data_IF_159750622551
#
_entry.id   IF_159750622551
#
_cell.length_a   1.000
_cell.length_b   1.000
_cell.length_c   1.000
_cell.angle_alpha   90.00
_cell.angle_beta   90.00
_cell.angle_gamma   90.00
#
_symmetry.space_group_name_H-M   'P 1'
#
loop_
_entity.id
_entity.type
_entity.pdbx_description
1 polymer ?
#
# COMPACT_ATOMS: atom_id res chain seq x y z
N UNK A 1 -4.92 -0.59 25.29
CA UNK A 1 -4.17 -0.10 24.11
C UNK A 1 -4.33 1.61 23.67
N UNK A 2 -3.57 2.33 23.33
CA UNK A 2 -3.66 3.86 23.13
C UNK A 2 -4.94 3.81 22.27
N UNK A 3 -5.72 4.97 22.39
CA UNK A 3 -6.53 4.92 21.08
C UNK A 3 -6.31 6.50 19.85
N UNK A 4 -5.80 6.46 19.02
CA UNK A 4 -4.89 7.84 17.95
C UNK A 4 -6.15 7.96 17.33
N UNK A 5 -6.17 9.09 16.97
CA UNK A 5 -7.17 9.91 15.83
C UNK A 5 -5.93 9.82 14.65
N UNK A 6 -7.23 9.62 13.41
CA UNK A 6 -6.06 10.24 12.14
C UNK A 6 -6.32 11.71 11.64
N UNK A 7 -6.70 12.23 12.55
CA UNK A 7 -6.29 14.00 12.68
C UNK A 7 -5.15 14.31 13.46
N UNK A 8 -4.77 15.22 12.57
CA UNK A 8 -3.36 15.64 12.98
C UNK A 8 -2.20 14.17 12.97
N UNK A 9 -2.41 13.20 12.46
CA UNK A 9 -1.74 12.34 12.09
C UNK A 9 -1.15 12.38 10.91
N UNK A 10 0.49 12.01 10.07
CA UNK A 10 1.42 12.16 9.32
C UNK A 10 0.89 10.86 8.97
N UNK A 11 0.69 10.36 7.08
CA UNK A 11 0.50 9.13 6.87
C UNK A 11 1.20 9.52 5.36
N UNK A 12 2.16 8.37 5.25
CA UNK A 12 2.54 7.81 4.46
C UNK A 12 2.50 7.14 3.18
N UNK A 13 2.17 7.23 2.06
CA UNK A 13 1.32 6.34 1.14
C UNK A 13 2.52 6.09 -0.26
N UNK A 14 2.93 4.98 0.37
CA UNK A 14 3.47 4.42 -1.06
C UNK A 14 2.72 3.74 -1.81
N UNK A 15 3.23 4.46 -3.03
CA UNK A 15 2.71 4.73 -4.92
C UNK A 15 0.80 4.84 -4.38
N UNK A 16 0.73 5.72 -5.62
CA UNK A 16 -0.31 6.97 -5.54
C UNK A 16 -0.95 6.20 -6.60
N UNK A 17 -1.24 5.19 -6.98
CA UNK A 17 -2.02 4.30 -7.87
C UNK A 17 -3.44 4.81 -7.74
N UNK A 18 -4.54 3.84 -7.91
CA UNK A 18 -5.92 3.25 -8.20
C UNK A 18 -5.96 3.84 -5.90
N UNK A 19 -5.37 2.40 -5.89
CA UNK A 19 -5.54 2.33 -4.07
C UNK A 19 -5.25 3.37 -3.21
N UNK A 20 -3.79 3.57 -3.58
CA UNK A 20 -3.10 4.77 -3.13
C UNK A 20 -3.75 5.97 -2.80
N UNK A 21 -3.72 6.65 -4.25
CA UNK A 21 -4.73 7.98 -3.99
C UNK A 21 -6.15 7.68 -3.73
N UNK A 22 -6.50 6.95 -3.68
CA UNK A 22 -8.27 6.68 -2.88
C UNK A 22 -7.85 6.59 -1.60
N UNK A 23 -7.18 5.59 -1.07
CA UNK A 23 -6.71 5.81 0.49
C UNK A 23 -6.25 7.08 0.98
N UNK A 24 -4.73 7.74 0.56
CA UNK A 24 -4.67 9.16 0.44
C UNK A 24 -5.86 10.16 0.77
N UNK A 25 -6.79 10.55 -0.19
CA UNK A 25 -7.52 11.33 -0.50
C UNK A 25 -8.39 11.08 0.90
N UNK A 26 -8.86 9.75 1.74
CA UNK A 26 -9.94 9.66 2.79
C UNK A 26 -8.31 9.83 4.05
N UNK A 27 -8.07 9.26 3.87
CA UNK A 27 -6.84 10.15 4.65
C UNK A 27 -6.80 11.58 5.47
N UNK A 28 -6.34 12.31 3.81
CA UNK A 28 -6.64 13.86 3.96
C UNK A 28 -8.07 14.31 4.17
N UNK A 29 -9.16 13.97 4.21
CA UNK A 29 -10.46 14.16 4.29
C UNK A 29 -10.70 14.07 6.21
N UNK A 30 -10.11 12.95 6.66
CA UNK A 30 -9.88 12.86 7.90
C UNK A 30 -8.99 13.87 9.00
N UNK A 31 -8.56 14.84 8.08
CA UNK A 31 -7.76 15.43 8.74
C UNK A 31 -5.98 15.01 8.60
N UNK A 32 -5.55 13.99 8.11
CA UNK A 32 -4.19 13.94 8.42
C UNK A 32 -3.19 14.67 7.56
N UNK A 33 -2.39 14.79 7.48
CA UNK A 33 -1.19 15.11 6.59
C UNK A 33 -0.68 13.80 5.80
N UNK A 34 -0.67 14.23 4.81
CA UNK A 34 -0.43 13.31 3.71
C UNK A 34 0.95 13.10 2.92
N UNK A 35 1.82 12.70 2.92
CA UNK A 35 3.06 12.35 2.40
C UNK A 35 2.81 11.51 1.58
N UNK A 36 2.99 11.42 0.47
CA UNK A 36 2.61 10.89 -0.80
C UNK A 36 4.51 10.22 -1.56
N UNK A 37 4.37 8.89 -1.96
CA UNK A 37 5.35 8.38 -2.44
C UNK A 37 5.70 7.57 -3.67
N UNK A 38 6.61 8.22 -4.51
CA UNK A 38 6.30 7.91 -6.17
C UNK A 38 7.88 7.44 -6.27
N UNK A 39 8.13 6.62 -7.59
CA UNK A 39 9.15 6.00 -8.15
C UNK A 39 9.62 7.38 -8.95
N UNK A 40 8.30 7.81 -9.72
CA UNK A 40 8.73 9.13 -11.05
C UNK A 40 7.30 9.67 -10.93
N UNK A 41 8.30 11.03 -11.31
CA UNK A 41 7.12 12.11 -11.84
C UNK A 41 6.75 13.26 -10.64
N UNK A 42 6.34 13.99 -10.88
CA UNK A 42 6.59 15.25 -10.14
C UNK A 42 5.13 16.02 -9.73
N UNK A 43 4.33 15.55 -10.94
CA UNK A 43 3.11 16.13 -10.48
C UNK A 43 1.94 15.37 -9.12
N UNK A 44 1.94 16.48 -8.18
CA UNK A 44 1.27 16.56 -7.00
C UNK A 44 -0.07 16.87 -6.84
N UNK A 45 -0.87 15.31 -6.90
CA UNK A 45 -2.84 15.36 -6.29
C UNK A 45 -2.95 16.62 -5.18
N UNK A 46 -3.68 17.08 -5.73
CA UNK A 46 -4.25 18.54 -4.04
C UNK A 46 -4.78 17.42 -2.73
N UNK A 47 -4.96 16.00 -3.21
CA UNK A 47 -5.10 15.57 -1.69
C UNK A 47 -3.88 14.98 -1.11
N UNK A 48 -3.01 15.38 -1.58
CA UNK A 48 -1.20 15.18 -0.98
C UNK A 48 -0.53 16.36 -0.78
N UNK A 49 0.00 16.70 0.78
CA UNK A 49 0.49 17.75 1.46
C UNK A 49 2.04 17.72 0.74
N UNK A 50 2.80 16.48 0.43
CA UNK A 50 3.69 16.45 0.25
C UNK A 50 3.88 15.75 -0.80
N UNK A 51 5.09 15.43 -1.58
CA UNK A 51 5.27 14.11 -3.11
C UNK A 51 6.60 14.07 -2.52
N UNK A 52 6.83 12.95 -2.95
CA UNK A 52 8.61 12.19 -2.25
C UNK A 52 8.80 11.22 -3.31
N UNK A 53 10.35 11.71 -3.80
CA UNK A 53 10.34 10.08 -4.49
C UNK A 53 11.36 9.06 -3.24
N UNK A 54 11.21 7.63 -3.98
CA UNK A 54 11.60 6.41 -2.84
C UNK A 54 12.98 6.46 -2.64
N UNK A 55 13.68 6.96 -2.96
CA UNK A 55 14.88 7.42 -2.91
C UNK A 55 15.42 7.99 -1.16
N UNK A 56 14.44 9.30 -0.84
CA UNK A 56 14.16 10.17 0.24
C UNK A 56 12.96 8.98 1.31
N UNK A 57 12.40 7.88 1.14
CA UNK A 57 11.36 7.31 2.22
C UNK A 57 12.31 7.22 3.12
N UNK A 58 13.38 7.02 3.10
CA UNK A 58 13.90 7.08 4.87
C UNK A 58 14.24 8.16 5.76
N UNK A 59 14.32 8.88 5.23
CA UNK A 59 14.46 10.56 5.37
C UNK A 59 12.53 10.56 6.38
N UNK A 60 12.03 10.43 5.84
CA UNK A 60 10.32 10.73 6.25
C UNK A 60 9.71 9.21 6.89
N UNK A 61 10.25 8.21 7.04
CA UNK A 61 9.31 7.16 8.16
C UNK A 61 9.52 7.72 9.78
N UNK A 62 10.64 8.26 9.87
CA UNK A 62 10.42 9.02 11.32
C UNK A 62 9.54 9.55 11.73
N UNK A 63 8.55 10.54 10.61
CA UNK A 63 7.70 10.87 10.93
C UNK A 63 5.98 10.60 10.89
N UNK A 64 6.21 9.44 10.03
CA UNK A 64 5.03 8.70 9.52
C UNK A 64 4.54 8.12 10.80
N UNK A 65 3.40 8.40 11.62
CA UNK A 65 2.49 7.60 12.04
C UNK A 65 1.70 6.64 11.42
N UNK A 66 1.46 6.42 10.21
CA UNK A 66 0.83 5.11 9.60
C UNK A 66 1.66 5.33 7.84
N UNK A 67 2.27 4.27 7.98
CA UNK A 67 3.21 3.96 6.56
C UNK A 67 2.21 2.97 5.72
N UNK A 68 1.46 3.44 4.75
CA UNK A 68 0.46 2.94 3.98
C UNK A 68 1.45 1.75 2.86
N UNK A 69 1.72 0.17 2.27
CA UNK A 69 2.26 0.19 1.25
C UNK A 69 0.73 -0.36 -0.19
N UNK A 70 1.05 0.10 -1.13
CA UNK A 70 0.03 -0.16 -1.99
C UNK A 70 0.78 -0.01 -3.61
N UNK A 71 2.54 -0.68 -3.23
CA UNK A 71 3.05 -0.80 -4.49
C UNK A 71 2.94 -2.26 -5.02
N UNK A 72 3.38 -2.21 -6.39
CA UNK A 72 3.41 -3.62 -7.04
C UNK A 72 4.34 -4.48 -6.62
N UNK A 73 4.82 -5.81 -6.68
CA UNK A 73 6.01 -6.42 -6.44
C UNK A 73 6.30 -6.40 -7.67
N UNK A 74 7.72 -5.90 -7.42
CA UNK A 74 8.97 -6.20 -8.40
C UNK A 74 9.61 -6.46 -8.08
N UNK A 75 10.91 -6.88 -8.33
CA UNK A 75 12.39 -7.13 -7.85
C UNK A 75 13.18 -5.70 -7.11
N UNK A 76 12.43 -4.82 -7.94
CA UNK A 76 12.62 -3.28 -7.00
C UNK A 76 12.21 -2.68 -5.70
N UNK A 77 10.74 -3.47 -5.39
CA UNK A 77 10.34 -3.32 -4.24
C UNK A 77 9.84 -4.61 -3.23
N UNK A 78 11.10 -5.88 -3.76
CA UNK A 78 10.88 -7.28 -3.17
C UNK A 78 11.65 -6.54 -1.81
N UNK A 79 11.39 -7.15 -0.38
CA UNK A 79 12.20 -6.94 0.52
C UNK A 79 12.20 -5.26 1.32
N UNK A 80 11.78 -4.39 0.48
CA UNK A 80 11.60 -3.08 0.79
C UNK A 80 11.65 -2.74 1.96
N UNK A 81 10.59 -3.33 3.00
CA UNK A 81 10.06 -3.39 4.51
C UNK A 81 11.35 -4.16 4.90
N UNK A 82 12.19 -4.54 5.50
CA UNK A 82 13.18 -4.93 6.21
C UNK A 82 12.84 -4.55 7.81
N UNK A 83 13.81 -5.55 8.43
CA UNK A 83 14.28 -5.35 9.94
C UNK A 83 14.67 -3.51 9.97
N UNK A 84 15.65 -3.44 9.24
CA UNK A 84 16.27 -2.08 9.41
C UNK A 84 15.53 -0.91 8.74
N UNK A 85 14.86 -1.07 8.02
CA UNK A 85 14.06 -0.04 7.58
C UNK A 85 12.58 0.23 8.39
N UNK A 86 12.05 -0.76 9.12
CA UNK A 86 11.27 -0.41 10.02
C UNK A 86 11.57 0.00 11.04
N UNK A 87 13.11 -0.71 11.37
CA UNK A 87 13.59 0.01 12.72
C UNK A 87 13.44 2.00 12.75
N UNK A 88 14.00 2.26 11.33
CA UNK A 88 13.80 3.84 10.88
C UNK A 88 12.43 4.34 11.13
N UNK A 89 11.07 2.99 11.10
CA UNK A 89 10.12 4.11 11.11
C UNK A 89 9.56 4.65 12.59
N UNK A 90 8.83 5.76 12.41
CA UNK A 90 7.92 6.29 14.20
C UNK A 90 7.60 5.30 15.06
N UNK A 91 8.69 5.55 16.60
CA UNK A 91 8.02 4.37 17.50
C UNK A 91 6.29 4.72 17.37
N UNK A 92 5.96 3.24 17.44
CA UNK A 92 4.38 2.97 17.52
C UNK A 92 3.59 3.23 16.47
N UNK A 93 4.60 3.70 15.22
CA UNK A 93 3.94 3.88 13.94
C UNK A 93 2.60 2.28 13.46
N UNK A 94 2.06 2.51 12.60
CA UNK A 94 1.43 1.68 12.06
C UNK A 94 1.67 1.27 10.57
N UNK A 95 1.45 0.10 10.72
CA UNK A 95 2.00 -0.09 9.06
C UNK A 95 0.75 -1.19 8.58
N UNK A 96 0.63 -0.60 7.22
CA UNK A 96 -0.64 -1.07 6.43
C UNK A 96 0.03 -2.06 4.87
N UNK A 97 0.04 -3.07 4.81
CA UNK A 97 0.43 -3.66 3.89
C UNK A 97 -0.83 -3.97 2.63
N UNK A 98 -1.59 -3.72 1.07
CA UNK A 98 -2.11 -3.90 1.26
C UNK A 98 -1.94 -4.37 -0.67
N UNK A 99 -0.65 -3.99 -0.95
CA UNK A 99 0.27 -4.29 -1.91
C UNK A 99 0.20 -5.74 -2.39
N UNK A 100 1.76 -6.14 -2.31
CA UNK A 100 1.85 -7.37 -2.60
C UNK A 100 2.80 -7.67 -0.92
N UNK A 101 3.19 -9.13 -0.64
CA UNK A 101 3.44 -9.77 0.61
C UNK A 101 5.03 -9.56 0.29
N UNK A 102 5.85 -9.83 -0.46
CA UNK A 102 6.82 -9.84 -1.00
C UNK A 102 7.84 -8.86 -0.41
N UNK A 103 6.88 -7.14 -0.38
CA UNK A 103 7.08 -5.64 -0.43
C UNK A 103 7.90 -5.88 1.23
N UNK A 104 6.99 -6.86 2.54
CA UNK A 104 7.25 -7.01 3.94
C UNK A 104 7.79 -8.03 3.95
N UNK A 105 9.24 -7.49 4.98
CA UNK A 105 9.72 -9.09 5.56
C UNK A 105 8.67 -9.63 6.80
N UNK A 106 7.68 -10.39 6.90
CA UNK A 106 6.84 -11.10 7.53
C UNK A 106 7.42 -11.55 8.99
N UNK A 107 8.77 -11.94 9.16
CA UNK A 107 9.58 -12.40 10.43
C UNK A 107 10.30 -10.76 11.02
N UNK A 108 10.56 -9.96 10.21
CA UNK A 108 10.97 -8.70 10.79
C UNK A 108 9.59 -8.03 11.25
N UNK A 109 8.78 -7.87 10.59
CA UNK A 109 7.18 -7.26 10.89
C UNK A 109 6.75 -7.49 12.36
N UNK A 110 6.83 -9.49 12.22
CA UNK A 110 6.58 -10.06 13.85
C UNK A 110 7.33 -9.97 14.70
N UNK A 111 8.86 -9.13 14.70
CA UNK A 111 9.95 -8.81 15.53
C UNK A 111 9.54 -7.59 15.92
N UNK A 112 9.10 -6.35 15.16
CA UNK A 112 8.99 -5.02 15.41
C UNK A 112 7.16 -4.85 16.00
N UNK A 113 6.41 -5.74 15.69
CA UNK A 113 4.99 -5.70 16.57
C UNK A 113 5.54 -6.52 18.08
N UNK A 114 6.17 -7.30 18.45
CA UNK A 114 6.56 -7.77 19.33
C UNK A 114 7.53 -6.95 20.56
N UNK A 115 8.59 -6.47 19.84
CA UNK A 115 9.09 -5.58 20.52
C UNK A 115 8.47 -4.01 20.91
N UNK A 116 7.29 -4.11 20.53
CA UNK A 116 7.12 -2.65 20.53
C UNK A 116 7.12 -1.28 18.97
N UNK A 117 7.96 -1.44 18.69
CA UNK A 117 8.27 -0.82 17.54
C UNK A 117 7.10 -0.18 16.70
N UNK A 118 6.62 -0.99 16.51
CA UNK A 118 5.04 -0.53 15.67
C UNK A 118 4.01 -0.97 16.84
N UNK A 119 3.29 -0.15 16.75
CA UNK A 119 1.94 -0.10 17.55
C UNK A 119 0.89 -1.15 16.66
N UNK A 120 1.25 -1.57 15.75
CA UNK A 120 0.30 -2.35 14.99
C UNK A 120 0.50 -2.58 13.44
N UNK A 121 -0.07 -3.81 12.84
CA UNK A 121 -0.09 -3.80 11.57
C UNK A 121 -1.35 -4.27 11.14
N UNK A 122 -1.58 -3.84 9.23
CA UNK A 122 -2.77 -4.32 9.10
C UNK A 122 -2.59 -4.60 7.48
N UNK A 123 -2.67 -6.14 7.40
CA UNK A 123 -1.86 -7.11 5.86
C UNK A 123 -2.79 -7.73 4.99
N UNK A 124 -3.31 -7.47 4.29
CA UNK A 124 -3.78 -8.29 3.24
C UNK A 124 -3.46 -9.40 2.63
N UNK A 125 -1.90 -9.03 2.60
CA UNK A 125 -1.40 -9.88 1.86
C UNK A 125 0.23 -10.42 2.56
N UNK A 126 0.45 -11.55 2.69
CA UNK A 126 2.17 -12.15 3.55
C UNK A 126 2.99 -12.94 2.25
N UNK A 127 4.03 -12.97 3.15
CA UNK A 127 5.21 -14.08 2.11
C UNK A 127 5.71 -14.55 3.07
N UNK A 128 5.51 -15.76 2.99
CA UNK A 128 5.24 -16.86 1.95
C UNK A 128 3.09 -16.56 2.02
N UNK A 129 3.04 -16.98 1.00
CA UNK A 129 1.09 -16.71 0.75
C UNK A 129 0.49 -18.06 0.24
N UNK A 130 -0.12 -18.57 0.76
CA UNK A 130 -1.07 -18.07 2.65
C UNK A 130 0.12 -18.82 3.63
N UNK A 131 -0.08 -17.67 4.54
CA UNK A 131 0.69 -17.72 5.57
C UNK A 131 0.39 -18.56 6.13
N UNK A 132 1.85 -19.54 6.83
CA UNK A 132 1.59 -20.67 7.60
C UNK A 132 0.71 -20.34 8.41
N UNK A 133 -0.12 -21.67 8.94
CA UNK A 133 -1.02 -22.08 9.92
C UNK A 133 -0.05 -21.62 11.28
N UNK A 134 0.73 -22.04 11.64
CA UNK A 134 1.68 -22.04 13.02
C UNK A 134 2.43 -20.76 13.19
N UNK A 135 2.40 -19.80 11.86
CA UNK A 135 2.99 -18.29 11.81
C UNK A 135 2.56 -17.17 12.78
N UNK A 136 4.02 -17.01 13.91
CA UNK A 136 3.49 -15.97 15.26
C UNK A 136 2.79 -14.86 14.91
N UNK A 137 2.25 -14.28 13.45
CA UNK A 137 1.54 -13.52 13.07
C UNK A 137 0.11 -13.53 13.70
N UNK A 138 -0.04 -14.35 13.36
CA UNK A 138 -1.81 -15.26 13.40
C UNK A 138 -2.15 -14.90 15.34
N UNK A 139 -1.36 -14.93 16.27
CA UNK A 139 -1.28 -14.58 17.00
C UNK A 139 -1.09 -13.17 18.24
N UNK A 140 -0.84 -12.10 17.47
CA UNK A 140 -0.54 -10.95 17.22
C UNK A 140 -1.76 -10.31 17.64
N UNK A 141 -2.11 -9.87 18.83
CA UNK A 141 -3.45 -8.63 19.15
C UNK A 141 -3.31 -7.23 17.99
N UNK A 142 -2.07 -7.06 17.63
CA UNK A 142 -1.69 -5.49 17.36
C UNK A 142 -1.48 -6.24 16.23
N UNK A 143 -2.01 -7.32 15.12
CA UNK A 143 -1.75 -7.19 13.55
C UNK A 143 -3.68 -7.57 13.44
N UNK A 144 -4.06 -7.38 12.41
CA UNK A 144 -4.94 -7.50 11.26
C UNK A 144 -4.68 -8.28 10.14
N UNK A 145 -4.99 -9.58 9.75
CA UNK A 145 -4.91 -10.28 8.60
C UNK A 145 -6.08 -10.02 8.08
N UNK A 146 -5.93 -10.17 6.67
CA UNK A 146 -7.29 -10.67 5.55
C UNK A 146 -6.71 -11.22 4.65
N UNK A 147 -7.02 -12.57 4.06
CA UNK A 147 -6.82 -13.09 3.15
C UNK A 147 -7.09 -12.94 1.25
N UNK A 148 -6.24 -11.57 1.34
CA UNK A 148 -6.17 -10.98 -0.28
C UNK A 148 -7.17 -11.03 -0.56
N UNK A 149 -8.29 -9.81 0.00
CA UNK A 149 -9.18 -9.99 -0.47
C UNK A 149 -10.03 -8.59 -0.47
N UNK A 150 -8.84 -7.67 -0.17
CA UNK A 150 -9.33 -6.23 -0.05
C UNK A 150 -9.72 -5.63 -1.47
N UNK A 151 -8.82 -6.32 -2.88
CA UNK A 151 -9.14 -6.03 -3.97
C UNK A 151 -10.08 -6.93 -4.83
N UNK A 152 -10.81 -8.17 -4.07
CA UNK A 152 -11.70 -9.10 -4.85
C UNK A 152 -12.32 -8.94 -5.26
N UNK A 153 -13.26 -9.63 -6.05
CA UNK A 153 -14.07 -9.83 -7.05
C UNK A 153 -15.85 -9.78 -6.05
N UNK A 154 -15.61 -9.52 -4.94
CA UNK A 154 -17.13 -10.25 -4.47
C UNK A 154 -18.35 -8.79 -4.13
N UNK A 155 -17.52 -7.62 -4.65
CA UNK A 155 -18.81 -6.64 -4.92
C UNK A 155 -19.69 -6.68 -6.60
N UNK A 156 -20.63 -6.45 -6.41
CA UNK A 156 -21.43 -6.19 -7.95
C UNK A 156 -20.71 -5.18 -8.58
N UNK A 157 -20.43 -3.96 -7.98
CA UNK A 157 -19.68 -2.70 -8.31
C UNK A 157 -18.28 -2.80 -9.36
N UNK A 158 -17.51 -3.98 -8.39
CA UNK A 158 -16.37 -4.10 -8.94
C UNK A 158 -16.29 -4.81 -10.36
N UNK A 159 -17.57 -5.92 -10.01
CA UNK A 159 -17.75 -6.69 -11.34
C UNK A 159 -18.76 -5.53 -12.77
N UNK A 160 -18.99 -4.63 -12.14
CA UNK A 160 -19.85 -3.91 -13.03
C UNK A 160 -18.68 -2.90 -13.99
N UNK A 161 -18.02 -2.64 -12.89
CA UNK A 161 -16.99 -1.67 -13.16
C UNK A 161 -16.10 -1.86 -14.33
N UNK A 162 -15.45 -3.69 -14.09
CA UNK A 162 -14.46 -4.56 -14.85
C UNK A 162 -15.39 -4.78 -16.40
N UNK A 163 -16.84 -5.10 -16.55
CA UNK A 163 -17.21 -5.33 -17.48
C UNK A 163 -17.44 -4.08 -18.27
N UNK A 164 -17.75 -3.07 -17.54
CA UNK A 164 -17.52 -1.62 -18.11
C UNK A 164 -15.88 -1.21 -19.02
N UNK A 165 -15.10 -1.90 -18.53
CA UNK A 165 -13.96 -1.30 -18.84
C UNK A 165 -13.31 -2.54 -20.08
N UNK A 166 -13.93 -3.73 -19.65
CA UNK A 166 -13.55 -4.52 -20.90
C UNK A 166 -14.62 -4.17 -22.44
N UNK A 167 -15.71 -3.86 -21.51
CA UNK A 167 -16.62 -3.51 -22.91
C UNK A 167 -16.34 -1.77 -23.85
N UNK A 168 -15.84 -1.40 -23.13
CA UNK A 168 -15.36 -0.15 -23.52
C UNK A 168 -14.14 -0.32 -24.61
N UNK A 169 -12.91 -1.21 -23.83
CA UNK A 169 -11.98 -1.48 -24.32
C UNK A 169 -11.85 -2.57 -26.08
N UNK A 170 -13.08 -3.39 -25.60
CA UNK A 170 -13.43 -4.19 -27.20
C UNK A 170 -13.87 -3.12 -28.07
N UNK A 171 -14.73 -1.88 -27.72
CA UNK A 171 -15.34 -0.76 -28.84
C UNK A 171 -13.68 -0.59 -29.30
N UNK A 172 -13.05 0.30 -28.39
CA UNK A 172 -12.13 0.78 -28.87
C UNK A 172 -10.95 -0.31 -29.94
N UNK A 173 -10.77 -1.59 -29.74
CA UNK A 173 -10.37 -2.18 -30.26
C UNK A 173 -10.81 -2.94 -31.63
N UNK A 174 -11.80 -2.70 -31.89
CA UNK A 174 -12.60 -2.67 -32.80
C UNK A 174 -12.92 -1.28 -33.53
N UNK A 175 -12.32 -0.29 -33.22
CA UNK A 175 -11.75 1.03 -33.77
C UNK A 175 -10.91 1.39 -34.59
N UNK A 176 -9.62 0.67 -33.49
CA UNK A 176 -8.82 0.35 -34.08
C UNK A 176 -7.53 2.08 -33.11
N UNK A 177 -8.34 1.90 -32.02
CA UNK A 177 -8.29 3.11 -30.81
C UNK A 177 -6.88 2.44 -29.88
N UNK A 178 -6.36 3.45 -29.92
CA UNK A 178 -5.91 2.83 -28.29
C UNK A 178 -6.58 2.27 -26.85
N UNK A 179 -6.26 1.08 -26.48
CA UNK A 179 -6.79 0.91 -25.44
C UNK A 179 -6.63 1.38 -24.05
N UNK A 180 -7.66 1.00 -22.67
CA UNK A 180 -7.63 1.21 -21.62
C UNK A 180 -6.88 0.57 -20.90
N UNK A 181 -6.00 1.39 -19.55
CA UNK A 181 -5.07 0.21 -19.15
C UNK A 181 -3.93 -0.74 -19.52
N UNK A 182 -3.44 -0.39 -20.53
CA UNK A 182 -2.50 -1.11 -21.46
C UNK A 182 -1.16 -1.40 -20.28
N UNK A 183 -0.94 -2.96 -20.50
CA UNK A 183 -0.06 -3.53 -19.37
C UNK A 183 1.56 -2.83 -20.63
N UNK A 184 2.13 -2.71 -19.36
CA UNK A 184 3.69 -2.41 -20.09
C UNK A 184 4.50 -4.04 -19.14
N UNK A 185 4.73 -4.81 -20.46
CA UNK A 185 5.33 -6.22 -19.70
C UNK A 185 6.77 -5.94 -19.25
N UNK A 186 7.10 -4.89 -19.80
CA UNK A 186 8.56 -5.18 -18.46
C UNK A 186 8.51 -4.54 -17.13
N UNK A 187 7.87 -3.99 -17.07
CA UNK A 187 6.86 -3.42 -15.37
C UNK A 187 6.04 -4.23 -14.92
N UNK A 188 4.93 -4.88 -15.95
CA UNK A 188 3.96 -5.50 -15.00
C UNK A 188 3.18 -4.77 -15.06
N UNK A 189 3.23 -3.22 -14.96
CA UNK A 189 1.84 -2.62 -14.81
C UNK A 189 1.23 -2.03 -15.91
N UNK A 190 0.31 -1.07 -15.58
CA UNK A 190 -0.26 0.04 -16.90
C UNK A 190 0.86 1.29 -17.07
N UNK A 191 0.80 1.44 -18.22
CA UNK A 191 1.71 2.69 -18.63
C UNK A 191 0.39 3.60 -18.30
N UNK A 192 1.63 5.18 -17.83
CA UNK A 192 1.24 6.17 -17.12
C UNK A 192 1.03 7.20 -18.41
#
# INVERSE_FOLDING_TARGET
GQVRSAWNSTVLVLGLGDIGGEFAKRAKALGARVIGVRRTGTDKPDFVDELIHTDKLDEYLPQADCVAITLPGTTATKGMFDAERMAKMKDGAILLNVGRGMIVDTDALCAALENGKLAGAGVDVTDPEPLPADHPLWKMENAVITPHISGGYHLQETHDRIVCIMAENLKRFLAGESLRNVVDFSTGYRKL
#
